data_IF_429492436929
#
_entry.id   IF_429492436929
#
_cell.length_a   1.000
_cell.length_b   1.000
_cell.length_c   1.000
_cell.angle_alpha   90.00
_cell.angle_beta   90.00
_cell.angle_gamma   90.00
#
_symmetry.space_group_name_H-M   'P 1'
#
loop_
_entity.id
_entity.type
_entity.pdbx_description
1 polymer ?
#
# COMPACT_ATOMS: atom_id res chain seq x y z
N UNK A 1 -26.28 -0.18 -7.29
CA UNK A 1 -27.11 -1.44 -7.11
C UNK A 1 -27.52 -2.22 -8.69
N UNK A 2 -27.29 -2.68 -8.96
CA UNK A 2 -27.36 -3.55 -10.13
C UNK A 2 -28.61 -4.73 -10.14
N UNK A 3 -29.78 -4.53 -10.38
CA UNK A 3 -30.62 -5.85 -10.29
C UNK A 3 -30.62 -6.93 -11.62
N UNK A 4 -30.22 -7.89 -11.46
CA UNK A 4 -30.39 -8.95 -12.32
C UNK A 4 -31.43 -9.84 -12.67
N UNK A 5 -32.33 -9.40 -13.45
CA UNK A 5 -33.66 -10.43 -13.40
C UNK A 5 -33.23 -11.40 -13.73
N UNK A 6 -33.81 -12.71 -13.73
CA UNK A 6 -33.46 -13.52 -14.94
C UNK A 6 -34.57 -13.81 -15.77
N UNK A 7 -34.18 -13.82 -17.16
CA UNK A 7 -35.44 -13.83 -17.97
C UNK A 7 -36.38 -15.08 -18.22
N UNK A 8 -36.39 -15.95 -17.62
CA UNK A 8 -37.11 -17.30 -17.88
C UNK A 8 -38.09 -17.39 -16.97
N UNK A 9 -39.16 -16.90 -16.19
CA UNK A 9 -39.99 -16.97 -15.27
C UNK A 9 -41.46 -16.80 -16.14
N UNK A 10 -41.84 -17.82 -17.11
CA UNK A 10 -43.21 -17.42 -17.26
C UNK A 10 -44.31 -18.13 -16.18
N UNK A 11 -45.54 -17.90 -16.09
CA UNK A 11 -46.70 -18.68 -15.61
C UNK A 11 -47.32 -19.25 -16.46
N UNK A 12 -47.71 -20.62 -16.14
CA UNK A 12 -48.31 -21.56 -17.26
C UNK A 12 -49.80 -21.11 -16.34
N UNK A 13 -50.57 -20.87 -17.01
CA UNK A 13 -52.21 -20.88 -16.64
C UNK A 13 -52.93 -22.44 -17.15
N UNK A 14 -54.00 -23.12 -15.70
CA UNK A 14 -54.99 -23.70 -16.30
C UNK A 14 -56.07 -23.60 -15.41
N UNK A 15 -56.99 -23.35 -15.88
CA UNK A 15 -58.94 -22.63 -15.42
C UNK A 15 -58.69 -23.97 -14.83
N UNK A 16 -59.43 -23.85 -13.12
CA UNK A 16 -60.77 -24.65 -12.75
C UNK A 16 -61.38 -23.60 -11.53
N UNK A 17 -62.39 -23.53 -11.31
CA UNK A 17 -63.31 -22.98 -10.31
C UNK A 17 -63.58 -24.09 -9.23
N UNK A 18 -63.40 -23.98 -7.71
CA UNK A 18 -64.08 -24.60 -7.07
C UNK A 18 -63.64 -23.03 -5.47
N UNK A 19 -64.81 -22.66 -4.90
CA UNK A 19 -64.57 -22.23 -3.63
C UNK A 19 -64.26 -23.25 -2.43
N UNK A 20 -63.22 -22.18 -1.82
CA UNK A 20 -62.58 -22.80 -0.57
C UNK A 20 -62.03 -21.90 0.61
N UNK A 21 -62.53 -21.04 0.91
CA UNK A 21 -61.50 -20.14 1.66
C UNK A 21 -60.55 -20.55 2.63
N UNK A 22 -59.90 -20.17 2.05
CA UNK A 22 -58.18 -20.65 2.74
C UNK A 22 -57.73 -19.14 2.86
N UNK A 23 -57.34 -19.12 4.05
CA UNK A 23 -56.50 -18.53 5.23
C UNK A 23 -55.48 -18.22 4.27
N UNK A 24 -54.99 -16.51 3.68
CA UNK A 24 -53.62 -16.12 3.18
C UNK A 24 -52.70 -16.00 3.95
N UNK A 25 -52.04 -17.45 4.26
CA UNK A 25 -50.54 -17.67 5.25
C UNK A 25 -49.57 -17.23 3.98
N UNK A 26 -49.51 -15.46 4.27
CA UNK A 26 -48.67 -15.18 3.49
C UNK A 26 -47.09 -15.57 3.46
N UNK A 27 -46.64 -16.61 3.34
CA UNK A 27 -45.16 -16.81 3.45
C UNK A 27 -44.67 -16.25 3.11
N UNK A 28 -44.00 -15.37 3.53
CA UNK A 28 -43.08 -14.41 3.49
C UNK A 28 -41.57 -14.65 2.83
N UNK A 29 -41.03 -14.93 1.49
CA UNK A 29 -40.09 -15.52 0.65
C UNK A 29 -38.98 -15.01 1.38
N UNK A 30 -38.34 -16.07 2.38
CA UNK A 30 -36.68 -15.19 2.88
C UNK A 30 -36.00 -14.73 1.42
N UNK A 31 -35.77 -13.82 1.15
CA UNK A 31 -34.80 -12.79 0.37
C UNK A 31 -33.23 -13.35 0.65
N UNK A 32 -32.88 -13.84 0.32
CA UNK A 32 -31.48 -14.50 -0.11
C UNK A 32 -30.77 -13.25 0.38
N UNK A 33 -30.47 -13.04 1.60
CA UNK A 33 -29.41 -11.89 2.00
C UNK A 33 -28.16 -12.52 1.52
N UNK A 34 -27.21 -11.82 0.73
CA UNK A 34 -25.49 -12.14 0.64
C UNK A 34 -24.77 -10.81 1.72
N UNK A 35 -24.05 -11.41 2.17
CA UNK A 35 -23.16 -10.46 3.02
C UNK A 35 -21.56 -10.84 2.48
N UNK A 36 -20.85 -9.52 2.52
CA UNK A 36 -19.54 -9.42 2.30
C UNK A 36 -18.79 -8.58 2.99
N UNK A 37 -17.23 -9.40 2.93
CA UNK A 37 -16.64 -8.30 4.31
C UNK A 37 -15.21 -8.20 3.78
N UNK A 38 -15.14 -6.95 3.90
CA UNK A 38 -13.49 -6.18 3.08
C UNK A 38 -12.60 -6.27 4.08
N UNK A 39 -11.08 -7.05 3.91
CA UNK A 39 -10.16 -7.07 4.48
C UNK A 39 -9.29 -6.32 4.01
N UNK A 40 -8.33 -5.70 4.64
CA UNK A 40 -6.87 -4.91 4.40
C UNK A 40 -5.42 -5.71 5.07
N UNK A 41 -4.81 -6.40 4.70
CA UNK A 41 -4.17 -6.86 5.23
C UNK A 41 -2.52 -5.76 5.36
N UNK A 42 -1.35 -5.54 6.59
CA UNK A 42 -0.18 -5.07 6.24
C UNK A 42 0.78 -5.90 6.52
N UNK A 43 1.46 -6.05 5.07
CA UNK A 43 2.27 -6.85 5.16
C UNK A 43 3.79 -5.88 6.23
N UNK A 44 4.34 -6.54 6.40
CA UNK A 44 5.85 -5.72 7.26
C UNK A 44 7.27 -6.45 6.00
N UNK A 45 7.93 -5.32 6.43
CA UNK A 45 9.45 -5.79 5.91
C UNK A 45 10.35 -5.22 5.94
N UNK A 46 11.93 -5.24 6.33
CA UNK A 46 12.56 -4.16 6.72
C UNK A 46 14.05 -4.72 5.97
N UNK A 47 14.72 -3.37 5.34
CA UNK A 47 16.29 -3.83 4.81
C UNK A 47 17.27 -3.13 5.37
N UNK A 48 18.19 -3.84 5.61
CA UNK A 48 19.63 -3.10 6.25
C UNK A 48 20.58 -2.82 5.30
N UNK A 49 20.60 -1.38 4.58
CA UNK A 49 21.32 -0.97 3.23
C UNK A 49 22.45 -0.37 4.75
N UNK A 50 23.81 -1.16 4.05
CA UNK A 50 25.41 -0.96 4.57
C UNK A 50 26.01 -0.37 3.48
N UNK A 51 26.79 1.03 3.66
CA UNK A 51 27.11 1.54 3.13
C UNK A 51 29.01 1.80 3.64
N UNK A 52 30.12 0.98 2.92
CA UNK A 52 31.23 1.04 3.56
C UNK A 52 31.57 1.99 2.39
N UNK A 53 32.46 2.24 2.94
CA UNK A 53 33.48 3.57 2.31
C UNK A 53 32.71 4.80 2.28
N UNK A 54 31.64 5.26 3.10
CA UNK A 54 31.03 6.39 3.36
C UNK A 54 32.03 7.52 2.70
N UNK A 55 32.77 8.15 3.37
CA UNK A 55 33.71 9.28 3.49
C UNK A 55 34.00 9.05 1.80
N UNK A 56 34.37 8.07 0.87
CA UNK A 56 34.68 8.05 -0.13
C UNK A 56 33.51 8.24 -1.30
N UNK A 57 32.09 8.27 -0.85
CA UNK A 57 30.94 8.26 -1.24
C UNK A 57 30.39 9.91 -1.27
N UNK A 58 31.24 10.54 0.04
CA UNK A 58 31.02 12.02 0.15
C UNK A 58 31.61 13.06 -1.20
N UNK A 59 31.25 14.32 -1.89
CA UNK A 59 31.67 14.97 -3.06
C UNK A 59 31.20 14.03 -4.39
N UNK A 60 30.56 12.87 -4.16
CA UNK A 60 30.16 12.84 -5.66
C UNK A 60 29.15 13.54 -6.51
N UNK A 61 28.39 14.33 -5.82
CA UNK A 61 28.33 15.85 -5.61
C UNK A 61 25.93 15.88 -5.86
N UNK A 62 25.24 16.71 -5.68
CA UNK A 62 24.58 17.18 -5.09
C UNK A 62 23.24 16.24 -6.28
N UNK A 63 22.68 15.61 -6.10
CA UNK A 63 21.51 15.04 -6.48
C UNK A 63 21.94 13.62 -6.97
N UNK A 64 23.33 13.48 -6.91
CA UNK A 64 24.00 11.66 -7.25
C UNK A 64 23.89 10.27 -5.49
N UNK A 65 23.38 9.44 -6.07
CA UNK A 65 22.74 8.75 -5.21
C UNK A 65 23.61 7.27 -5.18
N UNK A 66 23.86 6.68 -3.97
CA UNK A 66 24.24 5.41 -4.15
C UNK A 66 22.78 4.34 -3.87
N UNK A 67 22.11 3.22 -4.43
CA UNK A 67 21.05 2.86 -4.32
C UNK A 67 21.60 1.46 -3.24
N UNK A 68 20.61 1.13 -2.61
CA UNK A 68 20.55 -0.36 -2.03
C UNK A 68 20.41 -1.35 -3.00
N UNK A 69 20.40 -2.77 -2.57
CA UNK A 69 20.17 -3.85 -3.17
C UNK A 69 18.50 -3.41 -3.50
N UNK A 70 17.51 -4.07 -4.31
CA UNK A 70 16.14 -4.45 -3.90
C UNK A 70 15.61 -5.66 -2.94
N UNK A 71 14.96 -5.14 -2.49
CA UNK A 71 14.53 -5.83 -1.28
C UNK A 71 12.80 -5.55 -1.32
N UNK A 72 11.89 -7.00 -0.98
CA UNK A 72 10.35 -7.46 -1.40
C UNK A 72 9.92 -6.77 0.05
N UNK A 73 8.81 -6.18 0.02
CA UNK A 73 7.69 -6.29 1.07
C UNK A 73 6.40 -6.14 0.68
N UNK A 74 5.11 -6.56 1.04
CA UNK A 74 3.88 -6.76 0.68
C UNK A 74 3.99 -6.94 -1.05
N UNK A 75 4.49 -7.72 -1.27
CA UNK A 75 4.69 -8.02 -2.51
C UNK A 75 5.16 -7.24 -4.00
N UNK A 76 5.91 -6.12 -3.43
CA UNK A 76 6.14 -4.90 -4.24
C UNK A 76 7.86 -5.34 -3.83
N UNK A 77 8.45 -4.43 -5.01
CA UNK A 77 10.01 -4.44 -4.67
C UNK A 77 10.57 -2.76 -4.28
N UNK A 78 11.35 -3.00 -4.00
CA UNK A 78 11.47 -1.25 -3.41
C UNK A 78 13.28 -1.43 -3.12
N UNK A 79 13.45 -0.09 -3.36
CA UNK A 79 14.90 0.09 -2.88
C UNK A 79 14.98 1.57 -1.75
N UNK A 80 16.25 1.54 -1.57
CA UNK A 80 16.46 2.72 -0.72
C UNK A 80 17.83 3.97 -1.34
N UNK A 81 17.54 4.90 -2.09
CA UNK A 81 18.39 6.18 -2.60
C UNK A 81 18.90 6.85 -1.36
N UNK A 82 19.90 6.72 -1.24
CA UNK A 82 21.09 7.54 -0.13
C UNK A 82 21.75 8.51 -1.03
N UNK A 83 21.69 9.71 -0.57
CA UNK A 83 22.11 11.30 -1.21
C UNK A 83 23.20 11.92 -0.05
N UNK A 84 24.33 11.11 -0.38
CA UNK A 84 25.82 11.70 0.66
C UNK A 84 25.87 13.53 0.51
N UNK A 85 25.33 13.80 -0.28
CA UNK A 85 25.25 15.24 -0.45
C UNK A 85 24.04 15.90 -1.03
N UNK A 86 23.08 15.73 -0.64
CA UNK A 86 21.77 15.84 -0.40
C UNK A 86 21.32 15.76 -1.95
N UNK A 87 19.74 15.89 -1.62
CA UNK A 87 19.37 15.45 -3.48
C UNK A 87 19.11 16.56 -4.50
N UNK A 88 18.64 17.90 -3.74
CA UNK A 88 18.67 19.57 -3.79
C UNK A 88 19.84 20.28 -3.44
N UNK A 89 19.93 21.04 -4.44
CA UNK A 89 20.92 22.45 -3.81
C UNK A 89 20.19 23.38 -2.62
N UNK A 90 20.73 23.28 -1.49
CA UNK A 90 19.91 24.05 -0.06
C UNK A 90 21.00 24.79 0.39
N UNK A 91 20.07 26.52 0.35
CA UNK A 91 21.08 27.37 1.01
C UNK A 91 22.12 27.51 2.12
N UNK A 92 21.62 26.71 3.07
CA UNK A 92 21.43 26.89 4.52
C UNK A 92 22.91 26.10 5.21
N UNK A 93 22.81 24.96 4.56
CA UNK A 93 24.17 24.07 5.05
C UNK A 93 23.92 22.43 4.14
N UNK A 94 25.18 22.14 4.02
CA UNK A 94 25.32 20.82 3.25
C UNK A 94 24.46 19.50 4.54
N UNK A 95 23.51 18.92 3.63
CA UNK A 95 23.02 17.55 4.39
C UNK A 95 23.00 16.31 3.36
N UNK A 96 22.39 15.55 4.01
CA UNK A 96 22.13 13.95 3.70
C UNK A 96 20.52 14.05 3.29
N UNK A 97 20.40 13.03 2.31
CA UNK A 97 19.28 12.40 1.90
C UNK A 97 18.74 11.00 1.92
N UNK A 98 17.93 10.47 2.53
CA UNK A 98 17.35 9.07 2.08
C UNK A 98 15.67 9.31 2.15
N UNK A 99 15.98 8.01 1.16
CA UNK A 99 14.69 7.82 0.22
C UNK A 99 14.27 6.50 -0.18
N UNK A 100 12.72 6.08 0.17
CA UNK A 100 12.61 4.58 -0.28
C UNK A 100 11.90 5.12 -1.41
N UNK A 101 12.38 4.11 -2.68
CA UNK A 101 11.81 4.02 -3.92
C UNK A 101 10.92 2.64 -3.86
N UNK A 102 9.76 2.97 -5.26
CA UNK A 102 8.90 2.03 -5.55
C UNK A 102 9.64 1.76 -6.94
N UNK A 103 10.40 0.18 -6.71
CA UNK A 103 10.54 -0.38 -8.16
C UNK A 103 9.51 -1.10 -8.77
N UNK A 104 8.94 -1.89 -8.14
CA UNK A 104 7.88 -2.51 -8.86
C UNK A 104 6.95 -1.85 -9.41
N UNK A 105 6.88 -2.18 -10.97
CA UNK A 105 5.60 -2.18 -11.62
C UNK A 105 4.28 -2.36 -11.41
N UNK A 106 3.25 -1.54 -12.03
CA UNK A 106 1.65 -1.49 -11.90
C UNK A 106 0.51 -1.18 -11.27
N UNK A 107 0.56 0.02 -9.86
CA UNK A 107 -0.21 0.08 -9.28
C UNK A 107 0.44 1.06 -8.36
N UNK A 108 -0.19 1.72 -7.96
CA UNK A 108 -0.07 3.07 -6.75
C UNK A 108 -0.26 1.98 -5.69
N UNK A 109 0.93 2.46 -4.48
CA UNK A 109 1.17 1.34 -3.48
C UNK A 109 0.72 2.28 -2.39
N UNK A 110 -0.07 2.10 -1.63
CA UNK A 110 -0.49 2.53 -0.11
C UNK A 110 0.68 1.56 0.99
N UNK A 111 1.39 2.91 1.54
CA UNK A 111 2.73 1.86 2.42
C UNK A 111 2.88 2.90 3.58
N UNK A 112 3.42 2.03 4.47
CA UNK A 112 4.19 2.95 6.16
C UNK A 112 5.44 2.51 6.29
N UNK A 113 6.21 3.60 6.94
CA UNK A 113 7.61 3.15 6.72
C UNK A 113 8.21 4.10 7.59
N UNK A 114 9.10 3.44 8.20
CA UNK A 114 10.61 4.18 9.08
C UNK A 114 11.31 4.08 8.28
N UNK A 115 12.50 5.02 8.27
CA UNK A 115 14.01 5.22 8.09
C UNK A 115 14.89 5.43 8.99
N UNK A 116 15.41 5.14 9.21
CA UNK A 116 16.33 4.87 10.55
C UNK A 116 17.90 4.97 10.07
N UNK A 117 18.71 6.16 10.12
CA UNK A 117 19.73 6.38 10.44
C UNK A 117 20.67 5.51 11.70
N UNK A 118 21.74 4.81 11.42
CA UNK A 118 21.71 4.15 12.79
C UNK A 118 23.43 4.45 13.29
N UNK A 119 23.26 5.08 15.05
CA UNK A 119 24.11 5.30 15.54
C UNK A 119 25.62 4.42 15.78
N UNK A 120 26.33 4.55 15.34
CA UNK A 120 27.23 3.75 15.29
C UNK A 120 28.17 3.87 16.64
N UNK A 121 28.34 4.90 17.15
CA UNK A 121 28.77 5.13 18.55
C UNK A 121 28.35 4.43 19.81
N UNK A 122 27.56 3.79 19.63
CA UNK A 122 27.08 2.81 20.58
C UNK A 122 26.13 3.60 21.65
N UNK A 123 26.03 4.88 21.42
CA UNK A 123 24.93 5.29 22.25
C UNK A 123 23.38 5.76 22.11
N UNK A 124 23.07 4.35 20.66
CA UNK A 124 21.83 4.70 20.49
C UNK A 124 21.09 5.64 20.19
N UNK A 125 21.67 6.74 19.56
CA UNK A 125 20.85 7.83 18.93
C UNK A 125 20.86 8.25 17.12
N UNK A 126 19.63 7.07 17.09
CA UNK A 126 19.48 6.76 15.73
C UNK A 126 18.67 7.82 15.31
N UNK A 127 18.97 8.69 14.02
CA UNK A 127 18.14 9.24 13.48
C UNK A 127 16.73 8.51 12.90
N UNK A 128 15.85 9.27 13.48
CA UNK A 128 14.78 7.88 12.71
C UNK A 128 13.75 9.25 12.19
N UNK A 129 12.81 8.67 11.05
CA UNK A 129 12.16 9.40 10.36
C UNK A 129 10.43 8.27 9.89
N UNK A 130 9.37 8.80 10.56
CA UNK A 130 8.44 7.61 10.65
C UNK A 130 7.53 8.20 10.04
N UNK A 131 6.96 7.39 8.74
CA UNK A 131 5.73 7.35 8.66
C UNK A 131 4.39 6.94 9.15
N UNK A 132 4.70 6.12 10.31
CA UNK A 132 3.67 5.62 10.85
C UNK A 132 2.23 6.10 11.69
N UNK A 133 2.93 7.30 12.66
CA UNK A 133 1.79 8.34 12.95
C UNK A 133 0.75 9.07 12.09
N UNK A 134 0.68 8.66 10.55
CA UNK A 134 0.26 9.78 10.11
C UNK A 134 -0.16 8.56 8.56
N UNK A 135 -1.29 9.18 7.72
CA UNK A 135 -2.13 8.35 6.63
C UNK A 135 -1.42 7.94 5.88
N UNK A 136 -1.37 6.28 5.57
CA UNK A 136 -0.30 5.53 4.74
C UNK A 136 -0.31 6.39 3.35
N UNK A 137 1.13 6.72 3.16
CA UNK A 137 1.69 8.03 2.36
C UNK A 137 1.19 6.72 0.46
N UNK A 138 1.03 7.40 -0.43
CA UNK A 138 0.52 7.10 -1.28
C UNK A 138 1.38 6.83 -2.57
N UNK A 139 2.28 6.01 -3.00
CA UNK A 139 3.50 6.35 -3.86
C UNK A 139 2.90 5.38 -5.72
N UNK A 140 2.60 6.51 -5.97
CA UNK A 140 1.71 6.50 -7.06
C UNK A 140 2.53 5.88 -8.35
N UNK A 141 3.59 6.01 -8.78
CA UNK A 141 4.43 5.51 -9.97
C UNK A 141 5.68 4.56 -9.43
N UNK A 142 6.55 3.76 -10.39
CA UNK A 142 7.86 3.66 -10.17
C UNK A 142 8.92 4.54 -10.70
N UNK A 143 9.59 4.49 -9.32
CA UNK A 143 10.39 5.67 -9.45
C UNK A 143 10.24 6.65 -8.54
N UNK A 144 8.65 6.84 -8.26
CA UNK A 144 8.15 8.03 -7.48
C UNK A 144 8.90 7.40 -5.97
N UNK A 145 9.42 8.71 -4.81
CA UNK A 145 10.23 8.70 -4.09
C UNK A 145 9.64 9.63 -3.26
N UNK A 146 9.49 9.02 -1.71
CA UNK A 146 9.44 10.02 -0.45
C UNK A 146 10.61 10.32 0.13
#
# INVERSE_FOLDING_TARGET
MVRIVSPNSQPIFSSSSSSSSSSSLSWSTPTPMTTSTSMTETVNGSHLFNISGYSLSKGIGIGNYVASDTFTAGYYSWAIYFYPDGKKVQYDAPYVSLFIVLVSEGSDVRALFELKLLDQSGKGRHKVHTQFDSEPYTIRNRGSMW
#
